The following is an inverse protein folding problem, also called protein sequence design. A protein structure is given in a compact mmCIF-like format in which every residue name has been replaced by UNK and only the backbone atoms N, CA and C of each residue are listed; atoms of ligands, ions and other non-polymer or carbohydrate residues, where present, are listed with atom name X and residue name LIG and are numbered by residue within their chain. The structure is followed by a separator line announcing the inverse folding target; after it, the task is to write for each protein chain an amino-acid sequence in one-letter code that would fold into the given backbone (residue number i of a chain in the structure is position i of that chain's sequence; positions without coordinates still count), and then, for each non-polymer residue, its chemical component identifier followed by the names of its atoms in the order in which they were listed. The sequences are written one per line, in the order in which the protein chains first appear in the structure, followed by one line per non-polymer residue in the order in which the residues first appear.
data_IF_716734863639
#
_entry.id   IF_716734863639
#
_cell.length_a   1.000
_cell.length_b   1.000
_cell.length_c   1.000
_cell.angle_alpha   90.00
_cell.angle_beta   90.00
_cell.angle_gamma   90.00
#
_symmetry.space_group_name_H-M   'P 1'
#
loop_
_entity.id
_entity.type
_entity.pdbx_description
1 polymer ?
#
# COMPACT_ATOMS: atom_id res chain seq x y z
N UNK A 1 15.98 7.06 3.49
CA UNK A 1 14.31 6.28 3.83
C UNK A 1 13.16 6.70 2.96
N UNK A 2 12.11 5.77 3.23
CA UNK A 2 10.65 6.33 2.25
C UNK A 2 9.98 5.62 3.87
N UNK A 3 9.26 6.91 3.97
CA UNK A 3 7.62 6.28 4.70
C UNK A 3 6.88 6.09 3.81
N UNK A 4 6.43 4.79 3.45
CA UNK A 4 4.94 4.71 2.75
C UNK A 4 3.43 4.84 3.16
N UNK A 5 2.85 5.43 2.59
CA UNK A 5 1.50 5.08 2.85
C UNK A 5 0.24 4.64 1.68
N UNK A 6 -0.23 3.77 2.25
CA UNK A 6 -1.36 3.25 1.06
C UNK A 6 -2.90 3.65 1.28
N UNK A 7 -3.69 4.43 0.29
CA UNK A 7 -5.06 4.09 0.36
C UNK A 7 -5.52 2.99 -0.17
N UNK A 8 -6.53 2.44 -0.32
CA UNK A 8 -7.15 1.38 -1.01
C UNK A 8 -8.75 1.99 -0.94
N UNK A 9 -9.08 1.63 -1.96
CA UNK A 9 -10.80 2.13 -2.52
C UNK A 9 -11.80 1.31 -3.26
N UNK A 10 -12.49 1.26 -2.77
CA UNK A 10 -13.96 0.21 -3.78
C UNK A 10 -14.08 -0.81 -2.82
N UNK A 11 -13.97 -2.18 -3.22
CA UNK A 11 -14.60 -3.65 -2.95
C UNK A 11 -13.19 -4.54 -2.81
N UNK A 12 -13.64 -5.66 -2.42
CA UNK A 12 -12.56 -6.23 -2.63
C UNK A 12 -12.65 -6.86 -3.77
N UNK A 13 -13.52 -7.14 -4.90
CA UNK A 13 -13.22 -7.18 -6.39
C UNK A 13 -13.30 -6.46 -7.27
N UNK A 14 -13.33 -4.90 -6.82
CA UNK A 14 -13.12 -4.23 -7.39
C UNK A 14 -12.65 -2.56 -6.57
N UNK A 15 -11.31 -2.46 -6.85
CA UNK A 15 -10.56 -1.49 -6.00
C UNK A 15 -9.80 -1.16 -6.62
N UNK A 16 -8.73 0.16 -6.38
CA UNK A 16 -8.25 1.13 -6.50
C UNK A 16 -7.13 1.57 -5.58
N UNK A 17 -6.10 0.97 -5.77
CA UNK A 17 -4.86 1.62 -4.70
C UNK A 17 -4.00 3.17 -5.14
N UNK A 18 -4.13 3.63 -4.18
CA UNK A 18 -3.29 5.08 -4.18
C UNK A 18 -2.05 4.62 -3.32
N UNK A 19 -0.84 4.82 -3.84
CA UNK A 19 0.70 5.25 -2.99
C UNK A 19 1.07 6.59 -3.05
N UNK A 20 1.48 6.70 -1.87
CA UNK A 20 2.22 7.82 -1.16
C UNK A 20 3.23 7.73 -0.75
N UNK A 21 4.50 8.35 -0.78
CA UNK A 21 5.82 7.94 0.09
C UNK A 21 6.29 9.59 1.03
N UNK A 22 6.85 9.84 1.94
CA UNK A 22 7.69 10.59 2.45
C UNK A 22 8.68 10.75 2.83
N UNK A 23 9.82 11.84 2.45
CA UNK A 23 11.13 11.58 2.97
C UNK A 23 11.57 12.10 4.39
N UNK A 24 10.31 12.73 5.12
CA UNK A 24 10.77 13.79 5.85
C UNK A 24 9.32 13.41 7.01
N UNK A 25 8.56 12.57 6.50
CA UNK A 25 7.56 12.24 7.99
C UNK A 25 6.10 13.39 7.40
N UNK A 26 6.55 13.95 7.16
CA UNK A 26 5.50 15.16 7.10
C UNK A 26 4.96 15.93 5.69
N UNK A 27 5.64 15.85 4.26
CA UNK A 27 5.20 16.01 3.63
C UNK A 27 4.73 14.62 2.49
N UNK A 28 3.69 14.16 2.29
CA UNK A 28 3.85 12.69 1.34
C UNK A 28 3.43 13.30 -0.02
N UNK A 29 4.17 12.73 -1.14
CA UNK A 29 4.27 12.60 -2.36
C UNK A 29 3.82 11.78 -2.95
N UNK A 30 2.59 11.55 -3.87
CA UNK A 30 1.85 10.72 -5.05
C UNK A 30 3.21 9.80 -5.43
N UNK A 31 3.26 8.52 -5.76
CA UNK A 31 3.88 7.47 -6.20
C UNK A 31 3.32 7.47 -8.05
N UNK A 32 4.31 7.28 -8.66
CA UNK A 32 4.36 8.06 -9.82
C UNK A 32 4.17 6.50 -10.80
N UNK A 33 3.79 5.68 -10.12
CA UNK A 33 3.53 3.61 -10.76
C UNK A 33 2.62 4.24 -11.69
N UNK A 34 2.99 3.37 -12.96
CA UNK A 34 2.21 3.13 -14.32
C UNK A 34 1.57 1.86 -14.65
N UNK A 35 0.76 1.79 -15.09
CA UNK A 35 -0.05 -0.13 -15.47
C UNK A 35 -1.12 -0.20 -14.75
N UNK A 36 -1.10 -1.56 -15.15
CA UNK A 36 -2.11 -2.20 -14.07
C UNK A 36 -2.11 -2.28 -12.84
N UNK A 37 -3.47 -2.67 -12.06
CA UNK A 37 -2.89 -2.21 -10.04
C UNK A 37 -2.09 -3.35 -9.40
N UNK A 38 -1.97 -4.46 -10.87
CA UNK A 38 -0.53 -5.62 -10.01
C UNK A 38 0.57 -5.03 -10.39
N UNK A 39 0.74 -4.48 -11.61
CA UNK A 39 2.12 -3.78 -12.15
C UNK A 39 2.78 -2.71 -11.22
N UNK A 40 1.69 -1.43 -11.19
CA UNK A 40 1.67 -0.49 -9.75
C UNK A 40 2.20 -1.37 -8.34
N UNK A 41 1.31 -2.63 -7.88
CA UNK A 41 1.65 -3.18 -6.81
C UNK A 41 3.11 -3.62 -6.66
N UNK A 42 3.51 -4.46 -7.94
CA UNK A 42 5.07 -5.05 -7.95
C UNK A 42 5.98 -3.57 -8.10
N UNK A 43 6.14 -2.66 -8.89
CA UNK A 43 6.50 -1.41 -8.65
C UNK A 43 6.81 -1.10 -7.04
N UNK A 44 5.23 -1.05 -6.50
CA UNK A 44 5.43 -0.62 -5.03
C UNK A 44 6.43 -1.30 -4.15
N UNK A 45 5.69 -2.69 -4.16
CA UNK A 45 6.85 -3.71 -2.95
C UNK A 45 8.38 -3.81 -3.49
N UNK A 46 8.91 -3.18 -4.64
CA UNK A 46 10.30 -3.45 -4.98
C UNK A 46 10.65 -1.73 -4.68
N UNK A 47 10.00 -0.63 -4.44
CA UNK A 47 9.95 0.03 -3.76
C UNK A 47 10.29 0.41 -2.34
N UNK A 48 9.15 -0.50 -1.61
CA UNK A 48 9.37 -0.64 -0.24
C UNK A 48 10.78 -1.62 -0.06
N UNK A 49 10.80 -2.95 -0.78
CA UNK A 49 11.72 -3.20 -0.09
C UNK A 49 13.16 -2.96 -0.02
N UNK A 50 13.80 -2.03 -1.31
CA UNK A 50 14.75 -1.34 -1.18
C UNK A 50 14.79 -0.12 -0.76
N UNK A 51 13.58 1.09 -0.47
CA UNK A 51 13.58 2.49 0.11
C UNK A 51 12.90 2.46 1.19
N UNK A 52 12.02 1.33 1.74
CA UNK A 52 11.02 1.19 2.66
C UNK A 52 11.98 1.88 4.26
N UNK A 53 11.37 2.45 5.04
CA UNK A 53 12.10 2.57 6.59
C UNK A 53 11.76 1.54 7.50
N UNK A 54 12.23 1.51 8.50
CA UNK A 54 11.86 0.17 9.50
C UNK A 54 10.38 0.51 10.25
N UNK A 55 9.79 1.55 9.53
CA UNK A 55 8.52 1.68 10.28
C UNK A 55 7.36 1.07 9.39
N UNK A 56 6.40 1.03 10.71
CA UNK A 56 5.12 -0.09 9.91
C UNK A 56 4.73 1.04 8.49
N UNK A 57 4.05 0.14 8.00
CA UNK A 57 3.48 0.80 6.43
C UNK A 57 2.10 1.31 6.88
N UNK A 58 1.66 2.32 6.94
CA UNK A 58 -0.17 2.83 7.24
C UNK A 58 -0.56 2.61 6.05
N UNK A 59 -2.20 1.75 5.97
CA UNK A 59 -2.63 1.09 5.37
C UNK A 59 -3.88 2.18 5.55
N UNK A 60 -4.82 2.78 4.53
CA UNK A 60 -6.11 3.42 4.64
C UNK A 60 -7.27 2.59 3.89
N UNK A 61 -8.31 2.01 4.67
CA UNK A 61 -9.38 1.24 3.87
C UNK A 61 -10.26 2.04 3.44
N UNK A 62 -11.07 2.53 2.87
CA UNK A 62 -12.24 3.27 2.12
C UNK A 62 -13.32 2.35 1.24
N UNK A 63 -13.72 1.06 2.05
CA UNK A 63 -14.52 -0.11 1.20
C UNK A 63 -16.06 0.42 1.47
N UNK A 64 -16.31 -0.45 0.79
CA UNK A 64 -17.97 -0.06 0.49
C UNK A 64 -18.86 -0.75 1.92
N UNK A 65 -17.87 -1.45 2.20
CA UNK A 65 -17.99 -1.90 4.11
C UNK A 65 -18.16 -1.16 4.97
N UNK A 66 -16.78 -0.22 4.66
CA UNK A 66 -16.68 1.47 5.61
C UNK A 66 -14.92 1.82 5.69
N UNK A 67 -14.83 2.18 6.62
CA UNK A 67 -13.39 2.65 6.57
C UNK A 67 -12.75 2.35 7.78
N UNK A 68 -11.43 2.09 7.28
CA UNK A 68 -10.49 1.55 8.67
C UNK A 68 -9.49 1.79 8.68
N UNK A 69 -8.47 2.32 9.39
CA UNK A 69 -7.03 2.37 9.22
C UNK A 69 -6.17 1.24 9.80
N UNK A 70 -5.21 0.65 8.51
CA UNK A 70 -4.30 -0.62 9.21
C UNK A 70 -2.47 -0.07 9.53
N UNK A 71 -1.77 -0.52 10.15
CA UNK A 71 -0.36 -0.35 10.11
C UNK A 71 0.25 -2.27 10.14
N UNK A 72 1.04 -2.49 9.17
CA UNK A 72 1.09 -3.41 9.23
C UNK A 72 2.84 -3.51 9.23
N UNK A 73 3.70 -4.55 9.59
CA UNK A 73 5.02 -4.80 9.52
C UNK A 73 5.23 -4.92 8.14
N UNK A 74 6.92 -4.05 7.59
CA UNK A 74 6.92 -4.05 6.28
C UNK A 74 7.64 -5.45 5.79
N UNK A 75 8.00 -6.36 6.79
CA UNK A 75 8.22 -8.04 6.49
C UNK A 75 7.11 -8.91 6.68
N UNK A 76 5.73 -8.34 6.99
CA UNK A 76 4.69 -9.05 6.75
C UNK A 76 4.19 -8.95 4.71
N UNK A 77 3.88 -7.53 5.08
CA UNK A 77 4.00 -7.53 3.64
C UNK A 77 4.63 -7.44 2.31
N UNK A 78 6.03 -7.85 2.83
CA UNK A 78 6.69 -8.20 1.48
C UNK A 78 7.10 -9.96 1.26
N UNK A 79 6.14 -10.31 2.04
CA UNK A 79 5.43 -12.50 1.73
C UNK A 79 4.19 -11.79 0.91
N UNK A 80 3.67 -11.01 0.66
CA UNK A 80 2.25 -10.85 -0.29
C UNK A 80 2.96 -10.30 -1.40
N UNK A 81 2.74 -11.04 -2.69
CA UNK A 81 3.47 -10.52 -4.54
C UNK A 81 2.38 -10.41 -5.10
N UNK A 82 0.94 -10.88 -4.63
CA UNK A 82 -0.48 -10.32 -5.40
C UNK A 82 -1.46 -9.71 -4.81
N UNK A 83 -1.38 -9.08 -5.76
CA UNK A 83 -2.38 -7.57 -5.57
C UNK A 83 -3.92 -7.98 -4.48
N UNK A 84 -4.17 -9.21 -5.51
CA UNK A 84 -5.33 -9.82 -4.88
C UNK A 84 -5.82 -9.98 -3.32
N UNK A 85 -4.27 -10.93 -3.43
CA UNK A 85 -4.07 -11.43 -1.78
C UNK A 85 -3.96 -10.37 -0.69
N UNK A 86 -3.31 -8.93 -1.48
CA UNK A 86 -2.57 -8.14 -0.53
C UNK A 86 -3.74 -7.69 0.33
N UNK A 87 -4.73 -7.32 -0.99
CA UNK A 87 -6.59 -6.71 -0.89
C UNK A 87 -7.23 -7.27 0.25
N UNK A 88 -7.48 -8.39 -0.05
CA UNK A 88 -8.33 -9.87 0.79
C UNK A 88 -7.31 -9.92 2.36
N UNK A 89 -6.18 -9.74 2.40
CA UNK A 89 -5.40 -9.27 4.19
C UNK A 89 -6.08 -8.19 4.21
N UNK A 90 -5.77 -7.51 3.77
CA UNK A 90 -6.14 -6.26 4.32
C UNK A 90 -7.71 -5.63 4.98
N UNK A 91 -8.79 -6.24 3.97
CA UNK A 91 -10.00 -6.25 4.12
C UNK A 91 -10.55 -7.10 5.21
N UNK A 92 -9.88 -8.62 5.16
CA UNK A 92 -10.13 -9.41 6.73
C UNK A 92 -10.30 -8.42 7.69
#
# INVERSE_FOLDING_TARGET
MKLFKIKITGSSEDFKIEYSFSTDYFNYNDCTYEGTEQERYTQFYEDLKKNGGPQPLNIKLKMSNGVADRAFQKKELLKIEDVNEFVKRMVA
#
